data_IF_962924611640
#
_entry.id   IF_962924611640
#
_cell.length_a   1.000
_cell.length_b   1.000
_cell.length_c   1.000
_cell.angle_alpha   90.00
_cell.angle_beta   90.00
_cell.angle_gamma   90.00
#
_symmetry.space_group_name_H-M   'P 1'
#
loop_
_entity.id
_entity.type
_entity.pdbx_description
1 polymer ?
#
# COMPACT_ATOMS: atom_id res chain seq x y z
N UNK A 1 -3.52 15.26 -4.11
CA UNK A 1 -3.58 13.59 -3.85
C UNK A 1 -3.61 13.02 -2.68
N UNK A 2 -3.04 13.94 -1.37
CA UNK A 2 -3.50 13.71 -0.30
C UNK A 2 -4.92 12.92 0.26
N UNK A 3 -6.24 13.62 -0.32
CA UNK A 3 -7.26 13.33 0.09
C UNK A 3 -7.58 11.90 -0.84
N UNK A 4 -7.51 11.38 -1.98
CA UNK A 4 -7.06 10.22 -2.37
C UNK A 4 -6.55 9.27 -1.36
N UNK A 5 -5.05 9.23 -1.01
CA UNK A 5 -4.56 8.30 -0.33
C UNK A 5 -5.53 8.12 1.19
N UNK A 6 -6.24 9.25 1.51
CA UNK A 6 -7.12 8.97 3.08
C UNK A 6 -7.96 8.06 2.45
N UNK A 7 -8.92 8.16 1.21
CA UNK A 7 -9.73 7.55 0.96
C UNK A 7 -9.39 6.25 0.43
N UNK A 8 -8.86 5.70 -0.08
CA UNK A 8 -7.90 4.43 -0.28
C UNK A 8 -7.68 3.66 0.57
N UNK A 9 -6.62 4.62 1.72
CA UNK A 9 -6.36 3.95 3.43
C UNK A 9 -7.37 3.47 3.76
N UNK A 10 -9.02 4.33 3.95
CA UNK A 10 -10.11 3.77 4.65
C UNK A 10 -10.70 2.69 4.06
N UNK A 11 -10.37 2.47 2.87
CA UNK A 11 -11.31 1.29 2.52
C UNK A 11 -10.29 -0.10 2.39
N UNK A 12 -9.02 0.12 3.20
CA UNK A 12 -8.52 -0.72 2.79
C UNK A 12 -7.90 -1.28 4.44
N UNK A 13 -8.40 -0.22 5.54
CA UNK A 13 -8.57 -0.50 7.00
C UNK A 13 -10.10 -1.71 7.32
N UNK A 14 -10.83 -0.96 5.95
CA UNK A 14 -12.27 -1.69 6.43
C UNK A 14 -11.77 -3.01 5.97
N UNK A 15 -11.29 -3.58 4.94
CA UNK A 15 -10.50 -5.05 3.97
C UNK A 15 -10.03 -5.77 5.53
N UNK A 16 -9.21 -4.71 6.15
CA UNK A 16 -7.89 -5.43 6.89
C UNK A 16 -8.64 -6.03 8.34
N UNK A 17 -10.06 -5.26 8.64
CA UNK A 17 -10.80 -5.63 9.99
C UNK A 17 -11.24 -7.11 9.82
N UNK A 18 -12.01 -6.29 8.75
CA UNK A 18 -12.82 -7.97 7.69
C UNK A 18 -12.18 -8.86 7.59
N UNK A 19 -11.13 -9.22 7.40
CA UNK A 19 -10.11 -10.25 7.08
C UNK A 19 -10.10 -10.71 8.38
N UNK A 20 -9.10 -9.95 9.14
CA UNK A 20 -9.03 -10.37 10.67
C UNK A 20 -10.01 -11.62 11.27
N UNK A 21 -11.20 -10.22 11.75
CA UNK A 21 -12.81 -11.05 12.13
C UNK A 21 -12.63 -12.38 10.95
N UNK A 22 -12.64 -12.41 9.98
CA UNK A 22 -12.82 -13.55 9.56
C UNK A 22 -11.90 -14.67 9.85
N UNK A 23 -10.22 -14.64 9.64
CA UNK A 23 -9.74 -15.24 10.18
C UNK A 23 -9.64 -16.11 11.51
N UNK A 24 -10.08 -15.48 12.31
CA UNK A 24 -10.27 -15.15 14.22
C UNK A 24 -11.92 -16.39 14.14
N UNK A 25 -12.93 -16.03 13.69
CA UNK A 25 -13.93 -17.05 13.68
C UNK A 25 -13.62 -18.11 12.65
N UNK A 26 -13.40 -18.65 11.78
CA UNK A 26 -12.75 -19.73 11.26
C UNK A 26 -11.56 -20.51 12.23
N UNK A 27 -10.99 -19.80 12.57
CA UNK A 27 -9.69 -20.35 13.36
C UNK A 27 -8.24 -20.60 11.94
N UNK A 28 -8.58 -20.01 10.93
CA UNK A 28 -7.54 -20.18 9.65
C UNK A 28 -6.90 -19.06 9.16
N UNK A 29 -5.41 -19.08 9.55
CA UNK A 29 -4.85 -17.72 9.70
C UNK A 29 -3.54 -17.95 8.66
N UNK A 30 -3.61 -18.88 7.70
CA UNK A 30 -2.67 -19.03 6.33
C UNK A 30 -2.51 -17.40 6.01
N UNK A 31 -3.93 -16.84 6.06
CA UNK A 31 -3.46 -15.01 5.40
C UNK A 31 -3.89 -13.98 6.48
N UNK A 32 -2.50 -14.48 7.33
CA UNK A 32 -1.90 -13.81 8.42
C UNK A 32 -1.34 -12.27 7.98
N UNK A 33 -0.38 -12.80 6.74
CA UNK A 33 0.37 -12.33 5.76
C UNK A 33 -0.19 -10.90 5.29
N UNK A 34 -1.02 -11.28 4.24
CA UNK A 34 -1.95 -11.15 3.39
C UNK A 34 -2.56 -9.58 4.31
N UNK A 35 -3.88 -10.29 5.63
CA UNK A 35 -4.00 -9.32 5.97
C UNK A 35 -2.99 -8.33 7.30
N UNK A 36 -1.72 -8.60 7.47
CA UNK A 36 -0.79 -7.76 7.68
C UNK A 36 -0.21 -6.70 7.07
N UNK A 37 -0.35 -6.88 5.42
CA UNK A 37 0.05 -5.88 4.67
C UNK A 37 -1.00 -5.45 3.91
N UNK A 38 -2.02 -5.81 4.43
CA UNK A 38 -3.04 -4.87 4.05
C UNK A 38 -3.46 -3.47 4.94
N UNK A 39 -2.80 -4.13 6.20
CA UNK A 39 -3.07 -2.69 7.35
C UNK A 39 -2.06 -2.08 7.14
N UNK A 40 -0.79 -2.54 6.81
CA UNK A 40 0.69 -1.99 6.93
C UNK A 40 0.50 -1.11 5.68
N UNK A 41 0.90 -1.71 4.38
CA UNK A 41 1.42 -0.81 3.60
C UNK A 41 0.11 -0.44 2.91
N UNK A 42 -1.46 -1.00 2.91
CA UNK A 42 -2.89 -0.68 2.37
C UNK A 42 -3.46 0.51 3.52
N UNK A 43 -3.44 0.55 4.66
CA UNK A 43 -3.88 1.54 5.51
C UNK A 43 -2.96 2.15 6.02
N UNK A 44 -2.17 1.75 6.92
CA UNK A 44 -1.12 2.95 8.22
C UNK A 44 -0.26 3.93 6.74
N UNK A 45 0.50 3.20 6.08
CA UNK A 45 1.27 3.71 4.88
C UNK A 45 0.34 4.44 4.28
N UNK A 46 -0.67 4.30 3.63
CA UNK A 46 -1.28 5.22 2.66
C UNK A 46 -2.12 6.40 3.22
N UNK A 47 -2.40 6.37 4.67
CA UNK A 47 -2.94 7.28 5.56
C UNK A 47 -1.88 7.90 5.81
N UNK A 48 -1.11 7.86 6.11
CA UNK A 48 0.69 8.83 6.40
C UNK A 48 0.99 9.51 4.83
N UNK A 49 1.22 8.96 3.93
CA UNK A 49 1.42 9.59 2.50
C UNK A 49 0.06 10.65 2.16
N UNK A 50 -1.03 10.02 2.79
CA UNK A 50 -2.07 11.16 2.91
C UNK A 50 -1.94 12.58 3.77
N UNK A 51 -1.74 12.12 5.05
CA UNK A 51 -1.22 13.42 6.06
C UNK A 51 -0.34 14.19 5.68
N UNK A 52 1.22 13.37 4.76
CA UNK A 52 2.24 14.16 4.54
C UNK A 52 1.79 14.95 3.37
N UNK A 53 1.20 14.64 2.74
CA UNK A 53 0.71 15.32 1.30
C UNK A 53 -0.38 16.26 1.88
N UNK A 54 -0.83 16.54 2.93
CA UNK A 54 -1.72 17.61 3.52
C UNK A 54 -1.33 18.95 3.71
N UNK A 55 0.25 18.20 4.64
CA UNK A 55 0.60 19.45 5.20
C UNK A 55 2.02 20.36 4.71
N UNK A 56 2.64 19.50 3.70
CA UNK A 56 3.19 19.60 2.58
C UNK A 56 2.65 19.57 0.93
N UNK A 57 2.14 20.85 0.92
CA UNK A 57 1.32 20.78 -0.62
C UNK A 57 2.71 20.70 -1.72
N UNK A 58 3.61 21.66 -1.65
CA UNK A 58 4.85 21.47 -2.49
C UNK A 58 5.29 20.02 -2.70
N UNK A 59 5.48 19.13 -1.01
CA UNK A 59 5.49 17.57 -1.77
C UNK A 59 4.40 16.85 -2.46
N UNK A 60 3.74 17.16 -2.54
CA UNK A 60 1.97 16.60 -2.81
C UNK A 60 2.18 17.05 -4.15
N UNK A 61 2.25 18.21 -4.64
CA UNK A 61 2.57 19.01 -6.09
C UNK A 61 3.49 18.46 -7.12
N UNK A 62 4.70 17.49 -6.74
CA UNK A 62 6.03 17.31 -7.44
C UNK A 62 5.41 16.04 -8.47
N UNK A 63 6.25 15.83 -9.17
CA UNK A 63 5.76 14.86 -10.52
C UNK A 63 6.28 13.28 -9.54
N UNK A 64 7.08 13.67 -8.21
CA UNK A 64 7.62 11.90 -7.48
C UNK A 64 6.02 11.73 -6.87
N UNK A 65 5.30 12.45 -6.25
CA UNK A 65 3.99 12.03 -5.82
C UNK A 65 3.55 11.61 -6.32
N UNK A 66 3.30 12.06 -7.89
CA UNK A 66 2.38 11.58 -8.86
C UNK A 66 2.58 10.09 -8.74
N UNK A 67 3.54 9.92 -9.67
CA UNK A 67 4.55 8.19 -9.73
C UNK A 67 4.35 7.46 -8.73
N UNK A 68 4.95 7.81 -7.47
CA UNK A 68 4.47 7.45 -6.35
C UNK A 68 3.43 6.67 -6.17
N UNK A 69 2.09 7.51 -6.03
CA UNK A 69 0.71 7.56 -6.21
C UNK A 69 0.20 6.36 -6.79
N UNK A 70 0.83 6.43 -8.12
CA UNK A 70 0.21 5.07 -9.22
C UNK A 70 1.17 3.88 -8.62
N UNK A 71 2.36 4.17 -8.76
CA UNK A 71 2.97 2.75 -8.19
C UNK A 71 2.59 2.23 -7.11
N UNK A 72 2.55 3.13 -6.00
CA UNK A 72 1.88 2.56 -4.73
C UNK A 72 0.52 1.78 -4.83
N UNK A 73 -0.64 2.66 -5.47
CA UNK A 73 -2.33 2.07 -5.58
C UNK A 73 -2.16 1.00 -6.58
N UNK A 74 -1.46 0.32 -7.59
CA UNK A 74 -1.22 -0.49 -8.27
C UNK A 74 -0.31 -1.63 -8.10
N UNK A 75 0.76 -1.62 -7.49
CA UNK A 75 1.64 -2.25 -6.96
C UNK A 75 1.33 -2.97 -5.53
N UNK A 76 0.57 -2.61 -4.69
CA UNK A 76 0.20 -3.12 -3.52
C UNK A 76 -1.27 -4.15 -3.98
N UNK A 77 -2.08 -3.84 -4.82
CA UNK A 77 -3.09 -4.81 -4.94
C UNK A 77 -3.02 -5.86 -5.98
N UNK A 78 -1.66 -5.73 -6.81
CA UNK A 78 -1.06 -6.82 -7.45
C UNK A 78 0.22 -7.88 -6.63
N UNK A 79 1.09 -7.22 -5.53
CA UNK A 79 1.53 -7.92 -4.50
C UNK A 79 0.55 -8.83 -3.84
N UNK A 80 -0.42 -8.00 -2.94
CA UNK A 80 -1.73 -8.90 -2.12
C UNK A 80 -2.34 -9.98 -2.96
N UNK A 81 -2.76 -9.54 -4.40
CA UNK A 81 -3.29 -10.99 -4.76
C UNK A 81 -2.44 -12.17 -5.57
N UNK A 82 -1.04 -11.76 -5.40
CA UNK A 82 -0.21 -12.66 -5.98
C UNK A 82 0.23 -13.31 -4.53
N UNK A 83 0.21 -12.90 -3.55
CA UNK A 83 0.26 -13.62 -1.78
C UNK A 83 -0.78 -14.69 -1.49
N UNK A 84 -2.05 -14.13 -2.47
CA UNK A 84 -3.14 -14.80 -2.15
C UNK A 84 -3.08 -15.99 -2.73
N UNK A 85 -2.81 -16.21 -3.97
CA UNK A 85 -3.13 -16.81 -4.75
C UNK A 85 -1.75 -17.88 -4.65
N UNK A 86 -0.87 -17.37 -4.20
CA UNK A 86 0.37 -18.54 -3.73
C UNK A 86 -0.09 -19.79 -2.30
N UNK A 87 -0.91 -18.79 -1.48
CA UNK A 87 -1.80 -19.03 -0.29
C UNK A 87 -2.91 -20.21 -1.19
N UNK A 88 -3.31 -19.84 -1.87
CA UNK A 88 -4.07 -20.82 -2.64
C UNK A 88 -3.35 -22.09 -3.17
N UNK A 89 -2.68 -22.24 -3.52
CA UNK A 89 -1.52 -22.98 -4.30
C UNK A 89 -1.78 -22.74 -5.43
N UNK A 90 -2.39 -21.73 -6.24
CA UNK A 90 -2.05 -21.51 -7.89
C UNK A 90 -0.96 -21.67 -8.15
N UNK A 91 -1.05 -22.18 -9.65
CA UNK A 91 1.06 -22.04 -10.28
C UNK A 91 0.47 -21.19 -11.03
N UNK A 92 1.90 -20.49 -11.07
CA UNK A 92 1.76 -19.05 -11.88
C UNK A 92 1.83 -18.23 -10.81
N UNK A 93 1.44 -18.07 -9.53
CA UNK A 93 1.16 -16.82 -8.64
C UNK A 93 2.84 -16.27 -7.99
N UNK A 94 3.90 -16.71 -8.28
CA UNK A 94 5.33 -16.05 -7.90
C UNK A 94 5.74 -14.67 -8.87
N UNK A 95 5.27 -15.16 -10.03
CA UNK A 95 5.78 -13.56 -10.84
C UNK A 95 5.08 -12.50 -10.41
N UNK A 96 3.49 -12.15 -10.30
CA UNK A 96 3.23 -11.13 -10.21
C UNK A 96 2.98 -10.79 -8.42
N UNK A 97 3.38 -11.24 -7.54
CA UNK A 97 4.22 -11.15 -6.34
C UNK A 97 4.52 -10.26 -6.47
N UNK A 98 6.41 -11.05 -7.01
CA UNK A 98 7.54 -10.49 -7.58
C UNK A 98 7.78 -9.00 -7.85
N UNK A 99 6.44 -8.71 -9.51
CA UNK A 99 6.45 -7.67 -9.41
C UNK A 99 5.30 -6.80 -8.89
N UNK A 100 5.09 -7.08 -8.24
CA UNK A 100 4.03 -6.03 -7.08
C UNK A 100 4.90 -5.38 -6.20
N UNK A 101 5.49 -6.22 -5.71
CA UNK A 101 6.68 -6.28 -4.49
C UNK A 101 7.25 -5.03 -4.97
N UNK A 102 7.61 -5.18 -6.08
CA UNK A 102 8.93 -4.08 -6.98
C UNK A 102 8.82 -2.75 -6.64
N UNK A 103 7.24 -3.12 -7.70
CA UNK A 103 6.53 -1.46 -7.99
C UNK A 103 6.19 -0.80 -6.63
N UNK A 104 6.05 -1.65 -5.85
CA UNK A 104 5.74 -1.05 -4.19
C UNK A 104 7.18 0.00 -3.49
N UNK A 105 8.11 -1.86 -3.70
CA UNK A 105 9.22 -0.62 -3.30
C UNK A 105 10.00 0.38 -3.68
N UNK A 106 10.03 -0.09 -5.21
CA UNK A 106 9.93 2.01 -5.90
C UNK A 106 9.22 3.10 -5.63
N UNK A 107 7.54 2.20 -4.79
CA UNK A 107 7.02 3.24 -4.77
C UNK A 107 7.46 4.01 -3.77
N UNK A 108 8.01 3.47 -2.56
CA UNK A 108 8.33 3.83 -1.40
C UNK A 108 9.72 4.77 -1.47
N UNK A 109 10.82 4.25 -2.29
CA UNK A 109 11.67 5.01 -2.70
C UNK A 109 11.44 6.42 -2.82
N UNK A 110 10.25 6.42 -4.16
CA UNK A 110 10.46 7.23 -4.86
C UNK A 110 9.49 8.62 -3.47
N UNK A 111 8.89 8.08 -2.43
CA UNK A 111 8.42 8.74 -1.20
C UNK A 111 9.47 9.34 -0.27
N UNK A 112 10.18 8.22 0.02
CA UNK A 112 11.57 8.97 0.43
C UNK A 112 12.08 9.99 -0.21
N UNK A 113 12.57 9.81 -1.21
CA UNK A 113 13.06 10.74 -1.80
C UNK A 113 12.42 12.18 -1.98
N UNK A 114 11.03 11.96 -2.51
CA UNK A 114 10.34 13.15 -2.46
C UNK A 114 9.57 13.88 -1.16
N UNK A 115 9.92 13.39 -0.29
CA UNK A 115 10.25 14.09 1.43
C UNK A 115 11.45 14.76 1.68
N UNK A 116 12.66 13.60 1.28
CA UNK A 116 13.97 14.83 1.67
C UNK A 116 13.91 16.13 0.53
N UNK A 117 13.58 15.80 -0.45
CA UNK A 117 13.38 16.88 -1.47
C UNK A 117 12.74 17.87 -1.01
N UNK A 118 11.42 17.90 -0.57
CA UNK A 118 10.38 18.90 -0.39
C UNK A 118 9.55 19.31 1.06
N UNK A 119 9.92 18.55 1.74
CA UNK A 119 9.47 18.72 3.27
C UNK A 119 10.87 19.85 4.63
N UNK A 120 9.78 20.16 4.51
CA UNK A 120 10.97 21.98 5.49
C UNK A 120 11.84 22.43 4.34
N UNK A 121 12.00 22.60 3.46
CA UNK A 121 12.39 23.42 2.25
C UNK A 121 11.62 24.55 1.96
N UNK A 122 11.77 25.68 2.72
CA UNK A 122 10.67 26.75 2.43
C UNK A 122 11.21 27.45 0.93
#
# INVERSE_FOLDING_TARGET
MGKAYLKIAVVYFTIGVLAGLIMGIIHDFRFTSVHAHVNLLGWISMALFGLIYHFYPNAANSKLAKIQFWLHNIGVPVMLGGITLQILGVSGALPPTIIGSIVVVVGVILFMVNVFKYVGKD
#
